data_IF_302118602229
#
_entry.id   IF_302118602229
#
_cell.length_a   1.000
_cell.length_b   1.000
_cell.length_c   1.000
_cell.angle_alpha   90.00
_cell.angle_beta   90.00
_cell.angle_gamma   90.00
#
_symmetry.space_group_name_H-M   'P 1'
#
loop_
_entity.id
_entity.type
_entity.pdbx_description
1 polymer ?
#
# COMPACT_ATOMS: atom_id res chain seq x y z
N UNK A 1 -14.93 -1.32 -3.76
CA UNK A 1 -13.94 0.13 -3.61
C UNK A 1 -12.94 -0.44 -2.74
N UNK A 2 -11.78 0.08 -2.63
CA UNK A 2 -10.62 0.41 -1.70
C UNK A 2 -11.12 0.86 -0.45
N UNK A 3 -11.44 1.07 0.73
CA UNK A 3 -11.63 1.71 1.74
C UNK A 3 -10.37 2.67 2.50
N UNK A 4 -9.28 1.87 2.07
CA UNK A 4 -7.62 2.34 2.98
C UNK A 4 -7.06 3.70 2.46
N UNK A 5 -6.38 4.24 3.02
CA UNK A 5 -5.57 5.61 2.32
C UNK A 5 -4.43 5.21 2.31
N UNK A 6 -4.33 4.35 1.38
CA UNK A 6 -2.64 3.76 1.30
C UNK A 6 -1.55 4.55 1.76
N UNK A 7 -1.56 5.93 0.91
CA UNK A 7 -0.72 6.72 1.17
C UNK A 7 -0.53 7.27 3.04
N UNK A 8 -1.74 7.15 4.08
CA UNK A 8 -1.45 7.19 4.99
C UNK A 8 -0.96 6.50 5.88
N UNK A 9 -1.25 5.19 5.11
CA UNK A 9 -0.90 3.34 6.37
C UNK A 9 0.46 3.37 5.85
N UNK A 10 0.44 3.92 4.93
CA UNK A 10 2.49 3.75 4.65
C UNK A 10 3.02 4.93 5.26
N UNK A 11 2.55 5.97 5.47
CA UNK A 11 3.28 6.99 6.11
C UNK A 11 3.62 6.47 7.95
N UNK A 12 2.24 6.07 7.86
CA UNK A 12 2.35 5.72 9.88
C UNK A 12 3.15 4.74 9.73
N UNK A 13 3.21 3.55 9.09
CA UNK A 13 4.00 2.21 9.28
C UNK A 13 5.48 2.92 8.97
N UNK A 14 6.01 4.08 8.57
CA UNK A 14 7.05 4.38 8.58
C UNK A 14 7.37 4.84 9.81
N UNK A 15 6.94 5.91 10.24
CA UNK A 15 7.03 6.77 11.90
C UNK A 15 7.18 5.49 12.97
N UNK A 16 5.73 4.38 12.58
CA UNK A 16 6.02 3.15 13.79
C UNK A 16 7.21 2.73 14.03
N UNK A 17 8.27 2.53 12.61
CA UNK A 17 9.54 1.86 12.78
C UNK A 17 10.86 2.65 12.56
N UNK A 18 10.24 3.96 12.81
CA UNK A 18 11.71 4.87 12.92
C UNK A 18 12.15 5.26 11.36
N UNK A 19 11.38 4.64 10.69
CA UNK A 19 12.01 4.94 9.10
C UNK A 19 11.07 5.86 7.91
N UNK A 20 12.18 5.87 6.88
CA UNK A 20 11.28 6.92 5.66
C UNK A 20 11.09 6.10 4.24
N UNK A 21 10.08 6.67 3.64
CA UNK A 21 10.07 6.13 2.15
C UNK A 21 11.01 5.44 1.83
N UNK A 22 12.46 6.91 2.01
CA UNK A 22 13.25 6.70 0.59
C UNK A 22 13.93 5.24 1.09
N UNK A 23 14.60 5.27 2.88
CA UNK A 23 14.97 3.74 2.69
C UNK A 23 14.16 2.92 2.50
N UNK A 24 13.22 2.89 2.73
CA UNK A 24 12.33 1.37 2.18
C UNK A 24 12.53 1.31 0.33
N UNK A 25 12.46 2.21 0.07
CA UNK A 25 12.80 2.36 -1.56
C UNK A 25 14.29 1.63 -2.06
N UNK A 26 15.42 2.30 -1.12
CA UNK A 26 16.52 1.78 -0.90
C UNK A 26 16.43 0.27 -0.81
N UNK A 27 16.17 -0.28 0.45
CA UNK A 27 15.76 -1.38 1.03
C UNK A 27 15.35 -2.65 -0.16
N UNK A 28 13.76 -2.02 -0.76
CA UNK A 28 13.45 -3.01 -2.09
C UNK A 28 14.14 -2.91 -3.28
N UNK A 29 15.27 -2.58 -3.39
CA UNK A 29 16.50 -1.81 -4.65
C UNK A 29 15.33 -1.09 -5.74
N UNK A 30 14.47 0.01 -5.38
CA UNK A 30 13.48 0.55 -6.13
C UNK A 30 13.29 2.28 -5.75
N UNK A 31 13.11 3.21 -6.58
CA UNK A 31 13.01 3.98 -6.40
C UNK A 31 12.09 5.17 -6.01
N UNK A 32 12.64 6.06 -5.07
CA UNK A 32 11.75 6.68 -4.30
C UNK A 32 10.52 7.29 -5.23
N UNK A 33 10.65 7.73 -6.30
CA UNK A 33 9.32 8.05 -7.46
C UNK A 33 8.36 7.05 -7.84
N UNK A 34 8.92 6.10 -7.96
CA UNK A 34 8.41 4.69 -8.19
C UNK A 34 7.11 4.20 -6.78
N UNK A 35 8.64 4.35 -5.29
CA UNK A 35 7.17 3.79 -4.26
C UNK A 35 5.99 5.34 -4.17
N UNK A 36 6.54 6.29 -4.10
CA UNK A 36 5.38 7.32 -4.35
C UNK A 36 4.58 7.48 -4.90
N UNK A 37 4.78 6.45 -6.12
CA UNK A 37 3.59 6.75 -7.75
C UNK A 37 2.65 5.18 -7.37
N UNK A 38 3.52 3.95 -6.48
CA UNK A 38 2.29 3.43 -5.59
C UNK A 38 1.35 3.37 -4.70
N UNK A 39 2.10 4.12 -3.79
CA UNK A 39 1.30 4.98 -2.81
C UNK A 39 -0.05 5.82 -2.78
N UNK A 40 0.33 6.52 -3.66
CA UNK A 40 -0.71 7.28 -4.54
C UNK A 40 -1.90 6.78 -5.00
N UNK A 41 -1.38 5.97 -5.69
CA UNK A 41 -2.57 5.47 -6.97
C UNK A 41 -2.92 4.16 -6.52
N UNK A 42 -3.99 4.31 -5.76
CA UNK A 42 -4.65 2.92 -5.22
C UNK A 42 -4.65 1.91 -5.93
N UNK A 43 -4.98 1.89 -7.11
CA UNK A 43 -5.13 0.96 -8.30
C UNK A 43 -4.37 0.20 -8.40
N UNK A 44 -2.99 0.66 -7.87
CA UNK A 44 -1.73 0.38 -8.24
C UNK A 44 -1.23 -0.48 -7.43
N UNK A 45 -2.05 -0.80 -6.17
CA UNK A 45 -1.22 -1.32 -4.99
C UNK A 45 -2.54 -2.79 -5.10
N UNK A 46 -3.63 -2.88 -5.45
CA UNK A 46 -4.41 -3.99 -5.61
C UNK A 46 -5.21 -4.11 -7.04
N UNK A 47 -5.07 -5.01 -8.12
CA UNK A 47 -5.41 -5.19 -9.23
C UNK A 47 -6.38 -4.65 -9.69
N UNK A 48 -6.54 -4.26 -10.50
CA UNK A 48 -7.93 -3.15 -11.18
C UNK A 48 -8.88 -4.61 -11.29
N UNK A 49 -8.73 -5.61 -11.84
CA UNK A 49 -9.06 -6.80 -12.39
C UNK A 49 -9.83 -7.30 -10.86
N UNK A 50 -8.43 -7.79 -9.94
CA UNK A 50 -9.42 -8.28 -8.79
C UNK A 50 -10.20 -6.96 -8.06
N UNK A 51 -10.40 -5.77 -7.97
CA UNK A 51 -11.03 -4.69 -7.49
C UNK A 51 -12.97 -4.97 -7.99
N UNK A 52 -12.57 -5.05 -9.27
CA UNK A 52 -13.71 -5.24 -10.22
C UNK A 52 -14.84 -6.65 -9.91
N UNK A 53 -13.84 -7.50 -9.25
CA UNK A 53 -14.68 -8.78 -8.65
C UNK A 53 -15.31 -8.72 -7.80
N UNK A 54 -14.82 -8.11 -7.05
CA UNK A 54 -14.92 -7.75 -5.70
C UNK A 54 -16.53 -6.81 -5.81
N UNK A 55 -15.93 -6.23 -6.52
CA UNK A 55 -17.48 -5.29 -6.42
C UNK A 55 -18.65 -5.51 -6.98
N UNK A 56 -18.17 -6.79 -8.45
CA UNK A 56 -19.15 -7.39 -8.90
C UNK A 56 -20.04 -8.57 -7.38
N UNK A 57 -19.59 -9.21 -6.85
CA UNK A 57 -19.27 -9.79 -5.32
C UNK A 57 -20.27 -8.90 -4.55
N UNK A 58 -20.04 -7.27 -4.66
CA UNK A 58 -21.14 -6.51 -3.89
C UNK A 58 -20.09 -6.54 -2.47
N UNK A 59 -18.76 -6.44 -2.33
CA UNK A 59 -17.43 -6.27 -1.32
C UNK A 59 -16.97 -4.77 -1.57
N UNK A 60 -16.78 -4.45 -0.64
CA UNK A 60 -15.69 -3.65 -0.52
C UNK A 60 -14.17 -3.95 0.53
N UNK A 61 -12.64 -3.41 -0.17
CA UNK A 61 -11.71 -4.11 0.61
C UNK A 61 -11.25 -3.05 1.33
N UNK A 62 -11.08 -3.54 2.48
CA UNK A 62 -10.37 -3.18 3.26
C UNK A 62 -8.84 -4.35 3.53
N UNK A 63 -7.39 -3.32 3.26
CA UNK A 63 -5.87 -4.25 3.49
C UNK A 63 -5.80 -3.62 5.08
N UNK A 64 -5.25 -5.13 5.82
CA UNK A 64 -4.59 -5.19 7.14
C UNK A 64 -3.11 -5.63 7.12
N UNK A 65 -2.33 -4.65 7.76
CA UNK A 65 -1.16 -4.98 8.10
C UNK A 65 -0.97 -5.87 8.96
N UNK A 66 -0.34 -6.79 9.16
CA UNK A 66 0.50 -7.84 10.08
C UNK A 66 2.18 -7.70 9.91
N UNK A 67 2.31 -7.76 11.45
CA UNK A 67 4.09 -7.47 12.07
C UNK A 67 4.43 -8.89 11.43
N UNK A 68 5.84 -9.20 10.90
CA UNK A 68 6.15 -10.37 10.35
C UNK A 68 6.62 -10.47 11.41
N UNK A 69 6.36 -11.96 11.95
CA UNK A 69 6.85 -12.79 13.34
C UNK A 69 8.63 -13.15 12.51
N UNK A 70 9.49 -12.95 13.17
CA UNK A 70 11.01 -12.51 12.63
C UNK A 70 11.45 -14.63 13.74
#
# INVERSE_FOLDING_TARGET
MIKNNIELDVKVKCIENGTTQAKIAEDVNTTKSYVNRIIKKQDGVVNKTFVQMMEALGYDIVLTYVKREG
#
